data_IF_959832811076
#
_entry.id   IF_959832811076
#
_cell.length_a   1.000
_cell.length_b   1.000
_cell.length_c   1.000
_cell.angle_alpha   90.00
_cell.angle_beta   90.00
_cell.angle_gamma   90.00
#
_symmetry.space_group_name_H-M   'P 1'
#
loop_
_entity.id
_entity.type
_entity.pdbx_description
1 polymer ?
#
# COMPACT_ATOMS: atom_id res chain seq x y z
N UNK A 1 -2.20 -9.28 -27.88
CA UNK A 1 -0.87 -8.50 -26.91
C UNK A 1 -1.91 -7.49 -26.45
N UNK A 2 -2.65 -7.08 -26.62
CA UNK A 2 -3.90 -6.15 -25.51
C UNK A 2 -4.80 -7.00 -24.95
N UNK A 3 -4.58 -8.09 -24.45
CA UNK A 3 -5.05 -9.26 -23.56
C UNK A 3 -4.52 -8.92 -22.38
N UNK A 4 -3.27 -8.68 -22.59
CA UNK A 4 -2.49 -8.92 -20.89
C UNK A 4 -2.34 -7.41 -20.35
N UNK A 5 -1.82 -6.67 -21.57
CA UNK A 5 -1.93 -5.21 -20.94
C UNK A 5 -2.84 -4.65 -19.95
N UNK A 6 -4.52 -5.07 -20.61
CA UNK A 6 -5.43 -4.98 -19.97
C UNK A 6 -5.55 -5.38 -18.49
N UNK A 7 -4.95 -6.29 -18.38
CA UNK A 7 -5.04 -7.10 -17.24
C UNK A 7 -4.13 -6.36 -16.34
N UNK A 8 -3.12 -6.08 -16.37
CA UNK A 8 -1.92 -5.31 -15.43
C UNK A 8 -2.03 -4.17 -14.96
N UNK A 9 -2.98 -3.69 -16.19
CA UNK A 9 -3.44 -1.96 -15.41
C UNK A 9 -4.79 -1.76 -14.62
N UNK A 10 -5.18 -3.44 -14.20
CA UNK A 10 -6.19 -3.32 -13.35
C UNK A 10 -5.20 -3.94 -12.10
N UNK A 11 -3.86 -4.32 -11.89
CA UNK A 11 -3.38 -4.44 -10.63
C UNK A 11 -3.41 -3.42 -9.83
N UNK A 12 -3.94 -3.53 -8.08
CA UNK A 12 -3.84 -2.95 -7.40
C UNK A 12 -2.80 -2.63 -6.44
N UNK A 13 -2.05 -1.42 -6.43
CA UNK A 13 -1.02 -0.82 -5.50
C UNK A 13 -1.55 -0.89 -3.98
N UNK A 14 -1.38 -1.17 -2.82
CA UNK A 14 -2.00 -1.26 -1.56
C UNK A 14 -0.56 -0.36 -1.14
N UNK A 15 -0.31 0.78 -0.23
CA UNK A 15 0.45 1.17 0.69
C UNK A 15 0.26 1.37 1.75
N UNK A 16 0.53 1.86 2.97
CA UNK A 16 0.51 2.23 3.99
C UNK A 16 0.03 3.81 3.68
N UNK A 17 -0.71 4.64 4.19
CA UNK A 17 -0.73 6.46 3.90
C UNK A 17 1.05 6.79 4.40
N UNK A 18 1.38 6.29 5.27
CA UNK A 18 2.64 6.80 6.46
C UNK A 18 3.61 6.56 5.08
N UNK A 19 3.97 5.27 4.40
CA UNK A 19 5.03 5.27 3.49
C UNK A 19 4.29 5.77 2.66
N UNK A 20 3.58 6.37 2.23
CA UNK A 20 3.24 7.54 0.84
C UNK A 20 3.56 8.64 1.47
N UNK A 21 3.17 9.36 2.49
CA UNK A 21 3.89 10.88 3.04
C UNK A 21 5.10 10.46 3.49
N UNK A 22 6.15 9.60 3.02
CA UNK A 22 7.62 9.59 3.36
C UNK A 22 8.18 10.59 2.81
N UNK A 23 9.44 11.00 3.07
CA UNK A 23 9.82 12.15 2.21
C UNK A 23 11.16 10.83 1.32
N UNK A 24 11.25 10.95 0.33
CA UNK A 24 11.96 10.24 -0.69
C UNK A 24 11.94 10.60 -1.67
N UNK A 25 13.43 10.52 -2.58
CA UNK A 25 13.74 10.89 -3.58
C UNK A 25 13.99 9.74 -4.86
N UNK A 26 13.26 8.82 -4.89
CA UNK A 26 13.09 7.72 -6.04
C UNK A 26 12.70 8.30 -7.22
N UNK A 27 13.50 7.84 -8.51
CA UNK A 27 13.54 8.21 -9.50
C UNK A 27 11.86 7.36 -10.41
N UNK A 28 11.71 7.71 -11.41
CA UNK A 28 10.28 6.94 -12.13
C UNK A 28 10.47 5.80 -12.10
N UNK A 29 11.61 5.36 -12.83
CA UNK A 29 12.00 4.01 -13.00
C UNK A 29 12.05 2.96 -11.23
N UNK A 30 12.86 3.76 -10.31
CA UNK A 30 12.22 3.41 -9.49
C UNK A 30 10.71 2.97 -8.42
N UNK A 31 10.33 4.26 -8.79
CA UNK A 31 9.11 3.90 -8.08
C UNK A 31 7.97 3.06 -9.00
N UNK A 32 8.15 2.80 -9.83
CA UNK A 32 7.24 2.08 -11.19
C UNK A 32 8.19 0.54 -10.56
N UNK A 33 9.37 0.26 -10.34
CA UNK A 33 9.78 -0.88 -9.36
C UNK A 33 9.32 -1.25 -8.04
N UNK A 34 9.29 -0.41 -7.24
CA UNK A 34 8.46 -0.23 -5.75
C UNK A 34 7.01 -0.76 -6.04
N UNK A 35 5.99 -0.28 -6.77
CA UNK A 35 4.51 -0.34 -7.20
C UNK A 35 4.52 -2.24 -7.34
N UNK A 36 5.50 -2.51 -8.70
CA UNK A 36 5.78 -3.86 -9.52
C UNK A 36 5.97 -4.51 -8.14
N UNK A 37 6.57 -4.38 -6.97
CA UNK A 37 7.10 -5.40 -6.02
C UNK A 37 6.62 -5.23 -5.03
N UNK A 38 5.12 -4.02 -4.66
CA UNK A 38 4.24 -4.12 -3.67
C UNK A 38 2.65 -5.04 -4.49
N UNK A 39 2.62 -5.28 -5.83
CA UNK A 39 1.70 -6.45 -6.46
C UNK A 39 1.94 -7.50 -6.53
N UNK A 40 3.58 -7.61 -7.04
CA UNK A 40 3.77 -8.91 -7.31
C UNK A 40 4.02 -9.58 -5.83
N UNK A 41 4.27 -9.19 -4.89
CA UNK A 41 4.39 -9.77 -3.23
C UNK A 41 3.35 -10.20 -2.98
N UNK A 42 1.80 -9.39 -3.27
CA UNK A 42 0.98 -9.78 -2.94
C UNK A 42 0.31 -10.86 -3.84
N UNK A 43 0.16 -11.19 -4.75
CA UNK A 43 -0.32 -11.74 -5.66
C UNK A 43 0.76 -12.83 -5.84
N UNK A 44 2.20 -13.32 -5.43
CA UNK A 44 2.32 -14.12 -5.18
C UNK A 44 2.72 -14.41 -3.86
N UNK A 45 2.64 -13.98 -3.00
CA UNK A 45 2.30 -14.64 -1.28
C UNK A 45 3.82 -14.20 -0.87
N UNK A 46 5.00 -14.03 -1.92
CA UNK A 46 6.73 -14.10 -1.59
C UNK A 46 7.45 -12.17 -1.54
N UNK A 47 8.16 -12.37 -0.90
CA UNK A 47 9.12 -11.52 -0.82
C UNK A 47 8.31 -10.33 0.41
N UNK A 48 7.28 -11.02 1.47
CA UNK A 48 6.60 -10.34 2.33
C UNK A 48 7.44 -10.45 4.05
N UNK A 49 8.95 -10.70 3.73
CA UNK A 49 9.73 -10.82 4.75
C UNK A 49 10.95 -9.63 4.82
N UNK A 50 11.88 -9.85 5.79
CA UNK A 50 12.95 -9.22 5.13
C UNK A 50 14.14 -9.82 5.17
N UNK A 51 14.19 -11.36 4.67
CA UNK A 51 15.45 -11.80 4.74
C UNK A 51 14.54 -13.59 3.12
N UNK A 52 13.46 -12.80 2.72
CA UNK A 52 13.00 -13.55 1.52
C UNK A 52 13.18 -12.71 0.22
N UNK A 53 13.81 -12.93 -0.76
CA UNK A 53 13.90 -12.60 -2.38
C UNK A 53 12.64 -12.24 -2.68
N UNK A 54 12.14 -10.84 -3.35
CA UNK A 54 11.04 -10.72 -4.46
C UNK A 54 11.83 -10.60 -6.11
N UNK A 55 11.33 -11.27 -6.62
CA UNK A 55 11.79 -11.55 -7.98
C UNK A 55 10.98 -10.77 -8.66
N UNK A 56 11.74 -10.08 -9.91
CA UNK A 56 10.72 -8.98 -10.86
C UNK A 56 11.68 -8.87 -11.95
N UNK A 57 10.91 -8.95 -13.14
CA UNK A 57 11.70 -9.79 -14.42
C UNK A 57 11.53 -8.64 -15.46
N UNK A 58 11.98 -8.54 -16.15
CA UNK A 58 12.17 -7.33 -17.19
C UNK A 58 10.89 -7.56 -18.15
N UNK A 59 10.26 -8.86 -18.67
CA UNK A 59 9.26 -8.65 -19.12
C UNK A 59 7.58 -8.22 -18.28
N UNK A 60 7.94 -8.48 -17.30
CA UNK A 60 6.56 -7.77 -16.67
C UNK A 60 6.84 -6.13 -16.52
N UNK A 61 7.78 -6.07 -15.90
CA UNK A 61 8.39 -4.36 -16.60
C UNK A 61 7.68 -3.34 -17.45
N UNK A 62 8.13 -4.59 -18.94
CA UNK A 62 7.69 -4.25 -20.13
C UNK A 62 6.16 -4.15 -20.19
N UNK A 63 5.26 -5.06 -19.74
CA UNK A 63 3.91 -5.44 -19.71
C UNK A 63 3.49 -4.59 -18.99
N UNK A 64 4.06 -3.78 -17.93
CA UNK A 64 3.15 -3.09 -16.90
C UNK A 64 3.13 -1.51 -17.37
N UNK A 65 4.44 -1.18 -18.21
CA UNK A 65 4.63 -0.06 -18.27
C UNK A 65 4.92 0.53 -19.95
N UNK A 66 4.34 -0.68 -20.74
CA UNK A 66 4.25 -0.60 -22.01
C UNK A 66 5.81 0.30 -22.77
N UNK A 67 7.24 -0.79 -22.53
CA UNK A 67 8.25 -0.05 -22.93
C UNK A 67 8.95 -1.41 -22.73
N UNK A 68 9.48 -1.49 -24.70
CA UNK A 68 10.16 -2.54 -25.09
C UNK A 68 11.23 -3.89 -23.89
N UNK A 69 11.50 -4.37 -24.14
CA UNK A 69 11.82 -5.67 -23.00
C UNK A 69 13.16 -5.92 -22.95
N UNK A 70 14.07 -4.81 -23.98
CA UNK A 70 15.70 -4.91 -24.06
C UNK A 70 15.66 -3.53 -23.00
N UNK A 71 14.86 -2.18 -23.48
CA UNK A 71 14.74 -0.92 -22.46
C UNK A 71 14.67 -1.51 -21.26
N UNK A 72 13.27 -2.35 -20.82
CA UNK A 72 12.89 -3.07 -18.88
C UNK A 72 14.02 -3.18 -19.03
N UNK A 73 14.92 -4.11 -19.71
CA UNK A 73 16.37 -4.43 -18.97
C UNK A 73 17.48 -4.03 -18.49
N UNK A 74 17.49 -2.85 -19.60
CA UNK A 74 18.56 -1.81 -19.06
C UNK A 74 18.04 -0.74 -17.74
N UNK A 75 16.40 -0.86 -17.79
CA UNK A 75 16.06 0.03 -16.58
C UNK A 75 15.92 -0.93 -15.53
N UNK A 76 16.17 -2.15 -15.62
CA UNK A 76 16.17 -2.97 -13.86
C UNK A 76 17.55 -2.98 -13.45
N UNK A 77 18.72 -3.22 -14.18
CA UNK A 77 20.30 -3.13 -14.23
C UNK A 77 20.25 -1.81 -14.20
N UNK A 78 20.03 -0.92 -14.30
CA UNK A 78 20.22 0.71 -13.67
C UNK A 78 19.65 0.60 -12.62
N UNK A 79 18.71 0.01 -12.33
CA UNK A 79 17.88 0.13 -10.91
C UNK A 79 18.67 -0.43 -9.61
N UNK A 80 19.09 -1.58 -9.99
CA UNK A 80 20.07 -2.55 -9.10
C UNK A 80 21.02 -1.83 -8.93
N UNK A 81 21.76 -0.71 -8.98
CA UNK A 81 22.93 -0.12 -8.72
C UNK A 81 21.98 1.02 -8.27
N UNK A 82 21.26 1.84 -8.16
CA UNK A 82 20.79 2.51 -7.88
C UNK A 82 19.71 2.47 -6.47
N UNK A 83 18.99 1.51 -6.18
CA UNK A 83 17.49 1.37 -5.69
C UNK A 83 18.32 1.19 -4.36
N UNK A 84 19.41 0.27 -4.12
CA UNK A 84 19.63 -0.12 -3.04
C UNK A 84 20.52 1.30 -1.48
N UNK A 85 20.91 1.90 -2.51
CA UNK A 85 21.08 3.25 -1.89
C UNK A 85 20.16 4.46 -1.60
N UNK A 86 18.60 4.16 -2.09
CA UNK A 86 17.44 5.32 -2.46
C UNK A 86 17.05 4.89 -0.77
N UNK A 87 17.13 6.19 0.04
CA UNK A 87 16.78 6.07 1.38
C UNK A 87 15.38 7.02 1.63
N UNK A 88 14.29 6.38 2.58
CA UNK A 88 13.28 7.85 2.67
C UNK A 88 13.22 7.42 4.73
N UNK A 89 12.29 8.69 4.60
CA UNK A 89 12.23 9.18 6.16
C UNK A 89 10.91 9.56 6.04
N UNK A 90 10.30 9.09 7.29
CA UNK A 90 8.78 9.20 7.90
C UNK A 90 9.33 9.37 9.52
N UNK A 91 8.13 9.81 10.41
CA UNK A 91 7.79 10.10 11.53
C UNK A 91 7.36 9.49 12.34
N UNK A 92 7.99 9.04 13.69
CA UNK A 92 7.64 7.72 14.27
C UNK A 92 6.74 8.13 15.65
N UNK A 93 6.23 7.10 16.00
CA UNK A 93 5.04 6.86 17.49
C UNK A 93 5.53 8.16 18.47
N UNK A 94 6.84 8.60 18.69
CA UNK A 94 7.62 8.93 19.82
C UNK A 94 8.18 10.52 18.94
N UNK A 95 6.98 10.75 17.89
CA UNK A 95 7.84 12.23 17.07
C UNK A 95 9.51 12.47 16.48
N UNK A 96 10.22 10.97 16.42
CA UNK A 96 11.21 11.26 15.85
C UNK A 96 11.83 10.60 14.42
N UNK A 97 12.09 11.59 13.75
CA UNK A 97 12.48 10.89 12.75
C UNK A 97 12.96 9.87 12.48
N UNK A 98 12.86 8.90 11.30
CA UNK A 98 13.32 7.33 11.43
C UNK A 98 14.03 7.75 9.64
N UNK A 99 15.08 7.20 9.79
CA UNK A 99 15.73 7.10 7.84
C UNK A 99 16.02 5.60 8.28
N UNK A 100 15.66 4.94 6.78
CA UNK A 100 15.81 3.61 6.32
C UNK A 100 15.71 3.28 5.10
N UNK A 101 15.86 2.37 4.68
CA UNK A 101 16.59 1.74 3.05
C UNK A 101 14.95 1.28 2.22
N UNK A 102 14.81 1.15 1.26
CA UNK A 102 14.04 1.14 0.72
C UNK A 102 14.01 -0.83 0.74
N UNK A 103 15.31 -1.01 0.05
CA UNK A 103 15.50 -2.55 -0.02
C UNK A 103 17.17 -2.63 0.48
N UNK A 104 17.40 -4.15 1.10
CA UNK A 104 18.08 -4.20 2.02
C UNK A 104 19.43 -5.41 1.08
N UNK A 105 18.56 -5.60 0.28
CA UNK A 105 19.99 -6.57 -0.66
C UNK A 105 18.98 -6.59 -2.45
N UNK A 106 19.43 -6.46 -3.02
CA UNK A 106 19.22 -6.14 -4.91
C UNK A 106 20.09 -7.03 -5.21
N UNK A 107 19.81 -7.99 -6.24
CA UNK A 107 21.14 -9.27 -6.86
C UNK A 107 20.16 -8.98 -8.77
N UNK A 108 21.20 -8.93 -8.90
CA UNK A 108 21.24 -8.84 -10.51
C UNK A 108 20.80 -10.21 -11.09
N UNK A 109 20.18 -11.17 -11.56
CA UNK A 109 20.14 -12.47 -11.97
C UNK A 109 20.46 -12.87 -13.66
N UNK A 110 21.95 -13.02 -13.87
CA UNK A 110 22.32 -12.89 -15.58
C UNK A 110 21.53 -14.64 -15.90
N UNK A 111 20.95 -13.89 -17.29
CA UNK A 111 20.72 -14.72 -18.31
C UNK A 111 18.95 -15.01 -18.04
N UNK A 112 18.20 -14.81 -17.04
CA UNK A 112 16.80 -14.27 -16.89
C UNK A 112 16.23 -13.25 -16.83
N UNK A 113 17.01 -11.92 -16.99
CA UNK A 113 16.65 -10.80 -17.76
C UNK A 113 15.49 -9.90 -16.04
N UNK A 114 16.16 -10.39 -14.67
CA UNK A 114 15.53 -10.51 -14.10
C UNK A 114 16.62 -9.77 -12.66
N UNK A 115 15.32 -8.92 -11.72
CA UNK A 115 16.51 -8.57 -10.58
C UNK A 115 16.02 -9.28 -9.12
N UNK A 116 16.13 -9.44 -8.27
CA UNK A 116 15.58 -10.29 -6.68
C UNK A 116 16.33 -8.79 -5.65
N UNK A 117 14.74 -8.48 -5.24
CA UNK A 117 15.01 -7.39 -4.00
C UNK A 117 14.66 -7.61 -2.61
N UNK A 118 15.20 -7.56 -1.13
CA UNK A 118 14.74 -7.91 -0.40
C UNK A 118 14.39 -6.47 0.21
N UNK A 119 12.97 -6.42 0.69
CA UNK A 119 12.75 -5.25 0.79
C UNK A 119 13.06 -5.21 2.55
N UNK A 120 13.12 -3.53 2.53
CA UNK A 120 13.90 -3.50 4.14
C UNK A 120 12.13 -4.07 5.26
N UNK A 121 12.60 -4.53 6.72
CA UNK A 121 11.47 -4.49 7.93
C UNK A 121 10.47 -2.98 7.68
N UNK A 122 11.02 -1.96 7.34
CA UNK A 122 10.18 -0.65 7.44
C UNK A 122 9.43 -0.88 6.42
N UNK A 123 9.70 -1.08 5.21
CA UNK A 123 8.96 -0.64 4.30
C UNK A 123 7.83 -2.35 3.83
N UNK A 124 8.52 -3.69 4.11
CA UNK A 124 6.93 -4.84 4.78
C UNK A 124 6.28 -4.48 5.59
N UNK A 125 6.47 -3.93 6.77
CA UNK A 125 5.65 -3.68 7.58
C UNK A 125 4.13 -2.61 6.89
N UNK A 126 4.78 -1.95 6.12
CA UNK A 126 3.82 -0.83 5.66
C UNK A 126 3.49 -1.13 4.59
N UNK A 127 3.11 -2.48 4.17
CA UNK A 127 2.62 -3.26 2.58
C UNK A 127 1.98 -4.29 3.45
N UNK A 128 2.37 -4.96 4.85
CA UNK A 128 2.06 -6.54 4.75
C UNK A 128 0.53 -6.04 6.28
N UNK A 129 0.91 -5.13 6.76
CA UNK A 129 0.11 -4.66 8.25
C UNK A 129 -0.99 -3.94 7.78
N UNK A 130 -1.63 -4.34 6.90
CA UNK A 130 -2.41 -2.72 6.57
C UNK A 130 -3.69 -3.62 7.34
N UNK A 131 -4.31 -3.46 8.41
CA UNK A 131 -5.28 -3.12 9.30
C UNK A 131 -6.13 -2.44 8.90
N UNK A 132 -7.47 -2.88 8.55
CA UNK A 132 -8.19 -1.16 8.32
C UNK A 132 -8.86 -0.40 9.27
N UNK A 133 -8.50 -0.97 10.49
CA UNK A 133 -8.84 -0.43 11.87
C UNK A 133 -7.63 0.45 12.66
N UNK A 134 -6.17 -0.09 12.41
CA UNK A 134 -5.40 1.07 12.95
C UNK A 134 -4.60 1.33 11.88
N UNK A 135 -4.08 0.63 11.17
CA UNK A 135 -3.48 1.65 9.55
C UNK A 135 -4.15 2.26 8.53
N UNK A 136 -4.27 3.25 8.44
CA UNK A 136 -4.69 3.83 7.29
C UNK A 136 -3.88 3.73 6.28
N UNK A 137 -4.58 2.77 4.76
CA UNK A 137 -4.05 2.82 4.01
C UNK A 137 -4.20 3.01 2.74
N UNK A 138 -3.34 3.17 1.76
CA UNK A 138 -3.82 3.80 -0.29
C UNK A 138 -4.26 2.59 -0.48
N UNK A 139 -5.24 2.55 -1.75
CA UNK A 139 -5.38 1.67 -2.36
C UNK A 139 -5.75 2.72 -3.74
N UNK A 140 -4.75 1.93 -5.14
CA UNK A 140 -5.58 2.91 -6.46
C UNK A 140 -4.94 1.33 -7.63
N UNK A 141 -5.60 1.49 -8.59
CA UNK A 141 -5.03 1.04 -9.80
C UNK A 141 -3.71 1.19 -10.62
N UNK A 142 -2.58 0.31 -11.12
CA UNK A 142 -1.75 0.32 -10.84
C UNK A 142 -1.20 1.56 -12.67
N UNK A 143 -2.77 1.48 -13.42
CA UNK A 143 -2.98 2.21 -14.78
C UNK A 143 -3.22 3.69 -14.38
N UNK A 144 -3.38 3.85 -13.09
CA UNK A 144 -3.42 5.25 -12.92
C UNK A 144 -1.84 6.11 -12.77
N UNK A 145 -1.23 5.21 -12.46
CA UNK A 145 0.16 5.65 -12.88
C UNK A 145 1.44 5.42 -13.48
N UNK A 146 0.86 3.78 -14.24
CA UNK A 146 1.33 3.98 -15.27
C UNK A 146 1.99 4.64 -16.05
N UNK A 147 1.39 5.71 -16.49
CA UNK A 147 0.90 6.53 -18.00
C UNK A 147 1.51 7.90 -17.38
N UNK A 148 1.71 8.23 -16.43
CA UNK A 148 2.37 9.52 -15.84
C UNK A 148 3.81 8.92 -16.21
N UNK A 149 4.43 10.25 -17.07
CA UNK A 149 5.62 9.94 -17.70
C UNK A 149 6.58 11.37 -16.37
N UNK A 150 5.86 12.08 -15.70
CA UNK A 150 6.94 12.81 -14.29
C UNK A 150 6.77 12.08 -12.88
N UNK A 151 7.97 11.89 -12.24
CA UNK A 151 8.03 11.64 -11.21
C UNK A 151 7.26 12.34 -10.24
N UNK A 152 6.75 13.55 -10.17
CA UNK A 152 6.33 14.63 -9.40
C UNK A 152 4.81 14.35 -9.97
N UNK A 153 4.29 13.62 -10.69
CA UNK A 153 2.81 13.33 -11.29
C UNK A 153 2.60 12.02 -10.04
N UNK A 154 3.16 11.42 -10.21
CA UNK A 154 3.31 10.24 -9.54
C UNK A 154 3.34 10.10 -8.28
N UNK A 155 3.91 11.29 -7.38
CA UNK A 155 3.92 11.28 -5.70
C UNK A 155 2.82 12.16 -5.76
N UNK A 156 2.81 13.58 -6.47
CA UNK A 156 1.46 14.22 -6.28
C UNK A 156 0.06 12.99 -6.16
N UNK A 157 -0.36 12.51 -7.45
CA UNK A 157 -1.53 11.54 -7.72
C UNK A 157 -1.31 10.29 -6.02
N UNK A 158 -0.25 9.71 -6.02
CA UNK A 158 -0.58 8.81 -4.67
C UNK A 158 -0.63 9.76 -2.94
N UNK A 159 0.03 10.84 -2.94
CA UNK A 159 0.05 11.78 -1.92
C UNK A 159 -1.74 12.32 -1.56
N UNK A 160 -2.50 12.68 -3.14
CA UNK A 160 -4.15 13.10 -3.33
C UNK A 160 -4.96 11.71 -3.46
N UNK A 161 -4.75 10.69 -3.62
CA UNK A 161 -5.87 9.82 -3.93
C UNK A 161 -6.50 8.90 -2.24
N UNK A 162 -5.57 8.86 -1.44
CA UNK A 162 -5.87 8.66 -0.16
C UNK A 162 -7.34 9.60 0.49
N UNK A 163 -7.22 11.39 -0.24
CA UNK A 163 -8.10 11.99 0.32
C UNK A 163 -9.43 11.85 -0.88
N UNK A 164 -9.54 11.15 -1.69
CA UNK A 164 -10.66 11.01 -2.82
C UNK A 164 -11.89 11.41 -1.80
N UNK A 165 -11.48 10.10 -1.22
CA UNK A 165 -12.99 10.40 0.17
C UNK A 165 -13.77 11.84 0.55
N UNK A 166 -12.59 12.72 0.88
CA UNK A 166 -12.63 13.83 1.72
C UNK A 166 -13.03 15.09 0.61
N UNK A 167 -12.19 14.86 -0.74
CA UNK A 167 -12.64 15.58 -1.74
C UNK A 167 -11.58 16.61 -1.76
N UNK A 168 -10.84 17.08 -0.57
CA UNK A 168 -9.71 18.29 0.32
C UNK A 168 -8.86 17.39 1.07
N UNK A 169 -7.48 18.36 0.83
CA UNK A 169 -6.38 17.64 1.74
C UNK A 169 -6.38 18.69 3.35
N UNK A 170 -5.66 18.50 3.79
CA UNK A 170 -5.09 19.37 5.19
C UNK A 170 -4.15 20.22 3.73
N UNK A 171 -3.63 21.43 4.94
CA UNK A 171 -2.17 21.73 4.23
C UNK A 171 -1.05 21.18 4.48
N UNK A 172 -0.59 20.85 2.94
CA UNK A 172 0.59 20.69 2.53
C UNK A 172 1.38 21.37 3.22
N UNK A 173 2.76 21.20 4.39
CA UNK A 173 3.93 22.45 4.82
C UNK A 173 4.34 22.30 3.51
N UNK A 174 5.24 23.29 2.95
CA UNK A 174 5.62 23.56 2.02
C UNK A 174 7.23 22.91 1.85
N UNK A 175 7.78 22.67 3.12
CA UNK A 175 8.92 21.96 3.13
C UNK A 175 8.83 20.46 3.27
N UNK A 176 8.41 19.87 4.16
CA UNK A 176 7.82 18.51 3.86
C UNK A 176 6.93 17.92 2.53
N UNK A 177 6.16 18.93 2.06
CA UNK A 177 5.42 18.79 0.65
C UNK A 177 6.97 18.89 -0.43
N UNK A 178 7.78 19.30 -0.68
CA UNK A 178 9.05 18.97 -1.89
C UNK A 178 9.47 17.85 -1.01
N UNK A 179 10.40 17.84 -0.44
CA UNK A 179 10.65 16.54 0.58
C UNK A 179 9.75 15.29 -0.46
N UNK A 180 8.26 15.07 -0.01
CA UNK A 180 7.59 14.54 -0.24
C UNK A 180 7.19 13.67 -1.76
N UNK A 181 7.43 14.77 -2.77
CA UNK A 181 7.31 15.00 -4.15
C UNK A 181 8.76 14.48 -4.78
N UNK A 182 9.94 14.35 -3.75
CA UNK A 182 11.04 14.03 -4.27
C UNK A 182 12.17 15.08 -4.73
N UNK A 183 11.77 16.07 -4.17
CA UNK A 183 12.34 17.09 -4.86
C UNK A 183 13.68 17.54 -3.33
N UNK A 184 14.63 17.85 -3.92
CA UNK A 184 16.70 17.83 -3.19
C UNK A 184 15.97 19.75 -2.57
N UNK A 185 16.94 19.63 -1.74
CA UNK A 185 16.46 21.19 -0.93
C UNK A 185 17.05 22.27 -2.12
N UNK A 186 17.54 21.99 -2.86
CA UNK A 186 18.34 23.36 -3.53
C UNK A 186 17.31 23.05 -5.07
N UNK A 187 16.20 21.60 -5.31
CA UNK A 187 15.58 21.84 -6.69
C UNK A 187 14.38 23.38 -6.96
N UNK A 188 14.72 23.46 -7.57
CA UNK A 188 13.33 24.65 -8.06
C UNK A 188 12.97 26.00 -6.53
N UNK A 189 14.18 26.54 -6.80
CA UNK A 189 14.09 27.50 -5.52
C UNK A 189 13.10 28.20 -5.24
N UNK A 190 13.08 29.19 -6.84
CA UNK A 190 11.44 30.03 -6.99
C UNK A 190 10.76 29.40 -6.90
N UNK A 191 9.86 29.87 -6.46
CA UNK A 191 8.04 29.36 -6.49
C UNK A 191 7.88 29.16 -7.30
N UNK A 192 8.00 31.02 -8.30
CA UNK A 192 7.70 30.85 -10.07
C UNK A 192 7.83 29.43 -10.33
N UNK A 193 9.33 28.75 -10.19
CA UNK A 193 9.63 27.38 -11.09
C UNK A 193 9.44 26.09 -10.31
N UNK A 194 9.02 26.25 -8.79
CA UNK A 194 8.37 24.78 -8.16
C UNK A 194 7.03 24.90 -8.87
N UNK A 195 6.24 25.94 -9.10
CA UNK A 195 4.83 25.90 -9.59
C UNK A 195 4.38 25.90 -11.33
N UNK A 196 5.45 26.35 -11.74
CA UNK A 196 5.57 26.06 -13.57
C UNK A 196 6.19 24.51 -13.48
N UNK A 197 7.39 24.42 -13.31
CA UNK A 197 7.83 22.94 -13.41
C UNK A 197 7.36 21.53 -12.91
N UNK A 198 7.10 21.68 -11.53
CA UNK A 198 6.56 20.37 -10.64
C UNK A 198 5.14 20.59 -10.40
N UNK A 199 4.08 21.62 -9.70
CA UNK A 199 2.47 21.43 -9.41
C UNK A 199 2.25 21.79 -10.57
N UNK A 200 2.06 22.80 -11.11
CA UNK A 200 0.90 22.95 -12.57
C UNK A 200 1.05 21.51 -13.72
N UNK A 201 2.74 21.53 -13.92
CA UNK A 201 2.81 20.24 -14.95
C UNK A 201 2.20 18.61 -14.22
N UNK A 202 2.33 18.81 -13.20
CA UNK A 202 1.85 17.51 -12.24
C UNK A 202 0.42 17.62 -12.01
N UNK A 203 -0.56 18.74 -12.09
CA UNK A 203 -1.69 18.71 -12.04
C UNK A 203 -2.39 18.59 -13.35
N UNK A 204 -1.74 19.35 -14.15
CA UNK A 204 -1.98 18.71 -16.02
C UNK A 204 -1.97 17.49 -16.19
N UNK A 205 -1.03 16.89 -15.91
CA UNK A 205 -0.84 15.46 -16.12
C UNK A 205 -1.75 14.62 -15.48
N UNK A 206 -2.42 14.75 -14.37
CA UNK A 206 -3.13 14.04 -13.44
C UNK A 206 -4.26 14.13 -13.97
N UNK A 207 -4.80 15.62 -14.58
CA UNK A 207 -6.01 15.90 -14.85
C UNK A 207 -6.53 15.40 -16.47
N UNK A 208 -5.42 14.74 -17.13
CA UNK A 208 -5.47 14.86 -18.12
C UNK A 208 -5.70 13.34 -18.19
N UNK A 209 -4.68 12.42 -17.70
CA UNK A 209 -4.52 10.61 -17.89
C UNK A 209 -5.27 9.99 -16.64
N UNK A 210 -5.13 10.60 -15.28
CA UNK A 210 -5.90 9.75 -14.22
C UNK A 210 -7.31 9.68 -13.99
N UNK A 211 -7.85 9.21 -13.40
CA UNK A 211 -8.81 9.10 -12.69
C UNK A 211 -10.02 10.17 -11.82
N UNK A 212 -8.79 10.78 -11.53
CA UNK A 212 -8.53 12.17 -10.90
C UNK A 212 -8.75 13.18 -11.53
N UNK A 213 -9.54 14.82 -10.86
CA UNK A 213 -9.78 15.94 -11.26
C UNK A 213 -8.86 16.61 -10.21
N UNK A 214 -8.15 17.16 -9.88
CA UNK A 214 -7.76 17.69 -9.23
C UNK A 214 -7.15 19.59 -9.23
N UNK A 215 -7.45 20.44 -8.35
CA UNK A 215 -6.37 21.76 -8.67
C UNK A 215 -6.47 22.33 -7.13
N UNK A 216 -5.63 23.43 -6.63
CA UNK A 216 -4.86 23.44 -5.58
C UNK A 216 -5.10 25.19 -5.47
N UNK A 217 -4.88 25.41 -4.28
CA UNK A 217 -4.50 26.98 -3.65
C UNK A 217 -3.59 27.04 -3.09
N UNK A 218 -2.58 27.82 -2.96
CA UNK A 218 -1.54 28.33 -2.24
C UNK A 218 -2.15 29.06 -0.58
N UNK A 219 -1.74 28.55 0.34
CA UNK A 219 -1.84 29.61 2.27
C UNK A 219 -0.57 30.20 1.85
N UNK A 220 -0.73 31.23 2.48
CA UNK A 220 0.04 32.31 2.75
C UNK A 220 0.18 32.66 4.14
N UNK A 221 1.30 32.92 4.71
CA UNK A 221 1.59 33.41 6.31
C UNK A 221 2.13 35.04 5.77
N UNK A 222 1.48 36.40 5.85
CA UNK A 222 2.11 37.41 5.32
C UNK A 222 2.14 37.39 3.75
N UNK A 223 3.27 37.65 3.56
CA UNK A 223 3.74 37.74 1.87
C UNK A 223 4.65 36.53 1.37
N UNK A 224 4.64 35.45 2.79
CA UNK A 224 5.34 33.96 2.09
C UNK A 224 4.29 32.81 1.90
N UNK A 225 4.41 32.52 1.27
CA UNK A 225 3.86 31.10 0.81
C UNK A 225 4.51 29.68 1.63
N UNK A 226 3.02 28.96 2.18
CA UNK A 226 3.67 28.16 3.74
C UNK A 226 2.99 26.61 3.56
N UNK A 227 2.30 26.90 2.09
CA UNK A 227 1.72 25.45 1.68
C UNK A 227 0.59 25.59 1.06
N UNK A 228 0.00 24.51 0.73
CA UNK A 228 -1.15 23.79 -0.70
C UNK A 228 -1.98 23.34 0.31
N UNK A 229 -3.20 23.61 -0.04
CA UNK A 229 -4.56 22.84 -0.31
C UNK A 229 -4.91 22.55 -1.41
N UNK A 230 -5.63 21.01 -2.17
CA UNK A 230 -6.17 20.59 -2.60
C UNK A 230 -7.30 20.20 -2.85
N UNK A 231 -8.20 20.40 -3.89
CA UNK A 231 -9.58 20.15 -4.49
C UNK A 231 -9.27 18.34 -4.92
N UNK A 232 -9.96 17.46 -5.22
CA UNK A 232 -10.13 16.07 -5.54
C UNK A 232 -11.52 16.21 -5.83
N UNK A 233 -11.85 15.58 -7.16
CA UNK A 233 -12.93 14.94 -7.76
C UNK A 233 -12.74 13.85 -8.25
N UNK A 234 -13.37 12.73 -8.40
CA UNK A 234 -12.90 11.93 -8.52
C UNK A 234 -13.81 11.84 -10.34
N UNK A 235 -13.49 11.50 -11.58
CA UNK A 235 -13.87 11.87 -12.61
C UNK A 235 -14.82 10.67 -12.96
N UNK A 236 -16.15 10.75 -12.85
CA UNK A 236 -17.29 9.44 -13.59
C UNK A 236 -16.67 8.72 -14.90
N UNK A 237 -15.96 7.36 -14.86
CA UNK A 237 -15.89 7.27 -16.16
C UNK A 237 -17.08 6.91 -17.12
N UNK A 238 -17.10 8.07 -18.29
CA UNK A 238 -17.77 7.45 -19.39
C UNK A 238 -18.14 5.79 -19.48
N UNK A 239 -19.02 4.66 -19.71
CA UNK A 239 -18.78 3.81 -20.06
C UNK A 239 -18.03 2.94 -19.01
N UNK A 240 -18.68 2.35 -17.85
CA UNK A 240 -18.53 1.00 -17.32
C UNK A 240 -20.17 1.01 -16.81
N UNK A 241 -20.52 0.31 -16.82
CA UNK A 241 -22.30 -0.34 -16.39
C UNK A 241 -21.98 0.06 -14.50
N UNK A 242 -23.14 0.55 -14.22
CA UNK A 242 -23.35 0.89 -12.64
C UNK A 242 -23.79 -0.48 -12.24
N UNK A 243 -22.74 -1.06 -11.48
CA UNK A 243 -23.16 -1.97 -10.69
C UNK A 243 -23.19 -1.33 -9.12
N UNK A 244 -24.95 -1.40 -9.01
CA UNK A 244 -25.53 -0.51 -7.99
C UNK A 244 -24.80 -1.21 -6.63
N UNK A 245 -24.72 -0.02 -6.03
CA UNK A 245 -24.14 -0.17 -4.23
C UNK A 245 -24.63 -1.77 -3.89
N UNK A 246 -23.73 -2.84 -3.22
CA UNK A 246 -23.74 -3.47 -2.13
C UNK A 246 -23.25 -4.09 -2.48
N UNK A 247 -21.71 -4.26 -2.18
CA UNK A 247 -21.29 -5.62 -2.24
C UNK A 247 -19.60 -5.01 -1.75
N UNK A 248 -19.19 -4.95 -0.34
CA UNK A 248 -17.81 -4.88 0.13
C UNK A 248 -17.00 -5.62 -0.84
N UNK A 249 -15.67 -5.71 -1.92
CA UNK A 249 -14.90 -6.43 -2.57
C UNK A 249 -14.62 -7.71 -2.33
N UNK A 250 -15.30 -9.14 -2.72
CA UNK A 250 -15.05 -10.16 -0.99
C UNK A 250 -13.91 -10.62 -1.75
N UNK A 251 -13.07 -10.21 -2.78
CA UNK A 251 -11.97 -11.11 -2.90
C UNK A 251 -10.43 -10.02 -2.13
N UNK A 252 -11.18 -8.48 -1.55
CA UNK A 252 -9.61 -7.09 -1.43
C UNK A 252 -9.50 -7.29 0.47
N UNK A 253 -10.83 -7.60 1.27
CA UNK A 253 -10.58 -8.35 2.65
C UNK A 253 -10.01 -9.87 3.04
N UNK A 254 -9.94 -10.73 1.99
CA UNK A 254 -9.73 -12.10 2.28
C UNK A 254 -8.31 -11.81 2.05
N UNK A 255 -7.42 -10.75 1.89
CA UNK A 255 -6.04 -11.09 1.80
C UNK A 255 -5.01 -10.72 2.86
N UNK A 256 -6.00 -9.94 4.07
CA UNK A 256 -5.28 -9.68 5.49
C UNK A 256 -5.90 -10.53 6.05
N UNK A 257 -6.66 -11.84 6.00
CA UNK A 257 -7.25 -12.30 6.62
C UNK A 257 -7.20 -13.48 6.14
N UNK A 258 -7.48 -14.61 7.44
CA UNK A 258 -7.52 -16.24 6.77
C UNK A 258 -9.51 -16.27 7.03
N UNK A 259 -9.55 -16.35 5.60
CA UNK A 259 -11.19 -16.90 5.68
C UNK A 259 -11.83 -15.65 5.54
N UNK A 260 -11.24 -14.04 5.40
CA UNK A 260 -12.17 -13.06 4.88
C UNK A 260 -11.98 -12.58 6.93
N UNK A 261 -11.01 -13.73 7.82
CA UNK A 261 -11.81 -12.72 8.93
C UNK A 261 -10.09 -11.83 9.30
N UNK A 262 -10.48 -11.26 9.98
CA UNK A 262 -8.92 -9.80 10.56
C UNK A 262 -8.56 -11.10 11.94
N UNK A 263 -7.54 -10.65 12.44
CA UNK A 263 -7.20 -11.19 13.97
C UNK A 263 -8.10 -10.93 15.01
N UNK A 264 -8.13 -9.30 14.80
CA UNK A 264 -9.28 -8.67 15.71
C UNK A 264 -10.60 -9.97 15.39
N UNK A 265 -11.09 -9.68 14.50
CA UNK A 265 -12.35 -11.00 14.61
C UNK A 265 -11.87 -12.40 14.41
N UNK A 266 -10.76 -13.07 14.41
CA UNK A 266 -10.78 -14.27 15.04
C UNK A 266 -10.56 -13.99 16.61
N UNK A 267 -10.33 -12.93 17.03
CA UNK A 267 -9.92 -13.07 18.76
C UNK A 267 -11.18 -12.90 19.25
N UNK A 268 -12.16 -12.33 18.39
CA UNK A 268 -13.48 -12.12 18.93
C UNK A 268 -14.34 -12.95 18.99
N UNK A 269 -14.00 -14.04 18.07
CA UNK A 269 -14.65 -15.17 17.53
C UNK A 269 -14.22 -16.32 18.35
N UNK A 270 -12.81 -16.31 18.88
CA UNK A 270 -12.40 -17.21 20.31
C UNK A 270 -13.06 -16.75 21.77
N UNK A 271 -13.77 -15.85 21.57
CA UNK A 271 -14.59 -15.40 22.71
C UNK A 271 -15.90 -15.98 23.13
N UNK A 272 -16.37 -16.31 22.10
CA UNK A 272 -17.76 -16.36 21.42
C UNK A 272 -18.31 -17.85 22.32
N UNK A 273 -19.07 -17.99 23.15
CA UNK A 273 -19.08 -19.01 24.38
C UNK A 273 -19.65 -20.01 23.58
N UNK A 274 -19.99 -21.24 22.27
CA UNK A 274 -20.55 -22.10 21.68
C UNK A 274 -19.11 -22.46 21.29
N UNK A 275 -18.32 -21.18 20.58
CA UNK A 275 -16.97 -21.61 20.32
C UNK A 275 -15.88 -22.08 21.17
N UNK A 276 -15.82 -21.36 22.44
CA UNK A 276 -15.06 -22.13 23.71
C UNK A 276 -15.72 -23.68 24.18
N UNK A 277 -17.00 -23.70 24.40
CA UNK A 277 -17.35 -24.93 24.50
C UNK A 277 -17.07 -26.20 23.31
N UNK A 278 -16.62 -25.62 22.46
CA UNK A 278 -16.50 -26.71 21.84
C UNK A 278 -14.50 -26.65 21.37
N UNK A 279 -14.24 -25.34 21.12
CA UNK A 279 -12.67 -25.52 20.84
C UNK A 279 -11.79 -25.51 22.48
N UNK A 280 -12.07 -25.15 22.62
CA UNK A 280 -11.37 -24.81 24.28
C UNK A 280 -10.41 -25.92 24.95
N UNK A 281 -10.77 -27.75 24.51
CA UNK A 281 -10.40 -28.26 24.82
C UNK A 281 -8.80 -28.82 23.91
N UNK A 282 -8.60 -27.54 22.95
CA UNK A 282 -7.31 -27.81 22.42
C UNK A 282 -6.27 -26.65 23.12
N UNK A 283 -6.08 -25.75 23.88
CA UNK A 283 -5.36 -25.42 24.37
C UNK A 283 -4.70 -26.24 25.33
N UNK A 284 -3.81 -26.18 25.26
CA UNK A 284 -2.62 -26.86 25.83
C UNK A 284 -1.47 -26.56 27.02
N UNK A 285 -1.35 -26.46 28.00
CA UNK A 285 -0.20 -25.76 28.54
C UNK A 285 -0.30 -24.41 29.19
N UNK A 286 0.49 -23.13 28.89
CA UNK A 286 0.14 -21.99 29.55
C UNK A 286 -1.13 -21.52 29.05
N UNK A 287 -1.20 -22.03 27.54
CA UNK A 287 -2.56 -21.71 26.76
C UNK A 287 -4.27 -22.15 27.61
N UNK A 288 -3.97 -22.51 28.19
CA UNK A 288 -5.26 -23.22 28.95
C UNK A 288 -5.32 -22.58 30.53
N UNK A 289 -4.24 -21.02 30.80
CA UNK A 289 -4.05 -20.31 32.31
C UNK A 289 -4.70 -19.43 32.11
N UNK A 290 -5.21 -18.72 30.98
CA UNK A 290 -5.58 -17.54 31.01
C UNK A 290 -6.21 -16.94 29.41
N UNK A 291 -7.39 -16.36 29.61
CA UNK A 291 -7.95 -16.30 28.30
C UNK A 291 -7.22 -15.21 27.17
N UNK A 292 -6.58 -14.82 27.36
CA UNK A 292 -6.05 -14.09 26.08
C UNK A 292 -4.57 -14.68 25.59
N UNK A 293 -3.98 -15.95 26.48
CA UNK A 293 -3.26 -16.82 25.68
C UNK A 293 -3.88 -17.85 25.12
N UNK A 294 -5.18 -18.38 25.61
CA UNK A 294 -6.18 -18.83 25.01
C UNK A 294 -6.35 -18.19 23.73
N UNK A 295 -6.91 -16.86 23.43
CA UNK A 295 -7.10 -16.19 22.34
C UNK A 295 -6.27 -16.44 21.73
N UNK A 296 -4.63 -15.91 21.52
CA UNK A 296 -3.30 -16.02 21.14
C UNK A 296 -3.59 -17.30 20.12
N UNK A 297 -3.59 -18.39 21.24
CA UNK A 297 -3.42 -19.77 20.97
C UNK A 297 -4.40 -19.81 19.53
N UNK A 298 -5.18 -20.23 20.11
CA UNK A 298 -7.02 -20.14 18.97
C UNK A 298 -6.19 -19.47 17.64
N UNK A 299 -6.33 -18.39 17.55
CA UNK A 299 -5.90 -17.22 16.23
C UNK A 299 -5.05 -18.06 15.99
N UNK A 300 -3.80 -17.98 16.47
CA UNK A 300 -2.45 -18.74 15.92
C UNK A 300 -2.92 -20.70 15.35
N UNK A 301 -3.53 -21.37 15.85
CA UNK A 301 -4.49 -22.35 15.08
C UNK A 301 -5.25 -22.34 14.15
N UNK A 302 -6.21 -21.08 14.43
CA UNK A 302 -7.32 -20.93 12.82
C UNK A 302 -6.23 -20.59 12.05
N UNK A 303 -4.87 -19.62 12.37
CA UNK A 303 -4.34 -19.02 10.90
C UNK A 303 -3.79 -20.34 10.27
N UNK A 304 -3.02 -21.59 10.96
CA UNK A 304 -2.63 -22.99 10.19
C UNK A 304 -3.25 -23.60 9.53
N UNK A 305 -4.73 -23.58 9.80
CA UNK A 305 -5.66 -24.79 9.41
C UNK A 305 -7.20 -23.83 9.78
N UNK A 306 -7.73 -23.03 9.11
CA UNK A 306 -9.10 -22.42 9.39
C UNK A 306 -10.21 -23.70 9.14
N UNK A 307 -10.22 -25.05 8.25
CA UNK A 307 -10.83 -26.00 8.34
C UNK A 307 -11.36 -26.43 9.77
N UNK A 308 -10.41 -26.71 10.33
CA UNK A 308 -10.56 -27.27 11.23
C UNK A 308 -11.61 -26.67 12.78
N UNK A 309 -11.41 -25.40 12.15
CA UNK A 309 -12.61 -24.65 13.39
C UNK A 309 -14.36 -24.43 13.00
N UNK A 310 -14.74 -25.01 11.59
CA UNK A 310 -15.93 -25.28 11.11
C UNK A 310 -17.02 -26.38 11.67
N UNK A 311 -16.72 -27.08 12.67
CA UNK A 311 -16.97 -28.48 13.08
C UNK A 311 -18.38 -28.34 13.12
N UNK A 312 -19.03 -27.19 14.07
CA UNK A 312 -20.40 -26.95 14.00
C UNK A 312 -21.03 -25.99 13.09
N UNK A 313 -20.36 -24.98 13.10
CA UNK A 313 -21.14 -23.96 11.81
C UNK A 313 -19.80 -23.15 11.68
N UNK A 314 -19.83 -22.63 10.32
CA UNK A 314 -19.12 -21.88 9.98
C UNK A 314 -18.18 -20.99 10.69
N UNK A 315 -17.02 -20.81 10.66
CA UNK A 315 -16.07 -19.73 11.58
C UNK A 315 -16.61 -18.23 11.85
N UNK A 316 -17.25 -18.03 10.27
CA UNK A 316 -17.31 -16.89 10.24
C UNK A 316 -18.71 -16.15 10.82
N UNK A 317 -19.86 -17.53 11.06
CA UNK A 317 -20.89 -17.10 11.66
C UNK A 317 -20.94 -16.77 13.27
N UNK A 318 -19.57 -17.17 13.98
CA UNK A 318 -19.65 -16.60 15.19
C UNK A 318 -19.28 -15.14 15.66
N UNK A 319 -19.42 -14.47 14.32
CA UNK A 319 -19.34 -12.65 14.63
C UNK A 319 -20.85 -12.32 14.34
N UNK A 320 -21.68 -12.94 14.40
CA UNK A 320 -23.41 -12.81 13.88
C UNK A 320 -24.06 -12.65 15.11
N UNK A 321 -23.45 -12.73 16.30
CA UNK A 321 -24.50 -12.98 17.67
C UNK A 321 -24.23 -11.43 18.09
N UNK A 322 -24.95 -11.86 19.22
CA UNK A 322 -25.40 -9.96 19.93
C UNK A 322 -23.97 -10.60 21.40
N UNK A 323 -23.39 -9.28 21.92
CA UNK A 323 -22.75 -9.00 23.16
C UNK A 323 -22.52 -10.19 23.79
N UNK A 324 -24.23 -10.02 24.39
CA UNK A 324 -24.29 -10.83 25.32
C UNK A 324 -23.71 -12.65 25.27
N UNK A 325 -24.01 -13.35 23.84
CA UNK A 325 -22.86 -14.05 23.27
C UNK A 325 -21.19 -14.19 23.74
N UNK A 326 -20.62 -13.07 24.21
CA UNK A 326 -19.06 -13.32 24.26
C UNK A 326 -18.97 -13.43 25.54
N UNK A 327 -17.44 -13.96 25.81
CA UNK A 327 -17.12 -14.21 27.28
C UNK A 327 -15.89 -13.23 27.33
N UNK A 328 -16.16 -11.63 27.58
CA UNK A 328 -14.85 -10.74 27.25
C UNK A 328 -14.98 -10.71 29.35
N UNK A 329 -15.32 -11.32 29.86
CA UNK A 329 -15.25 -11.21 31.85
C UNK A 329 -14.07 -12.23 31.92
N UNK A 330 -13.34 -12.03 31.81
CA UNK A 330 -11.94 -12.33 32.51
C UNK A 330 -10.59 -11.88 31.85
#
# INVERSE_FOLDING_TARGET
MESSQGSSMNNLVVKSNRLNTAIQNLSLVEIRLIQLAVIDSRETQTGLTADDPLRISAKRYAECFDVDVDTAYDVLLSAEATLFERRFSFINDRDNQVKTRWVSQVEYIKGEGSIEIILTPAVVKEITRIDGLQTFFTKYLLGQTATLNSVYSVRLYELLIQWRKAKKTPLFDLETFRGQLGLGVDDYKRMSDFKRRVLDAAVAEINDKTDLKISYEQEKSKSTIIGFKFKIITKSKPNQPQERTVSRDAHTADMFTIDGLSDKQLWRISRHKEFIGTYSGLAKGDAGKNWSAYSDFIVGEIKKDASKFNKKRPIREYLDGNEADYDFSR
#
